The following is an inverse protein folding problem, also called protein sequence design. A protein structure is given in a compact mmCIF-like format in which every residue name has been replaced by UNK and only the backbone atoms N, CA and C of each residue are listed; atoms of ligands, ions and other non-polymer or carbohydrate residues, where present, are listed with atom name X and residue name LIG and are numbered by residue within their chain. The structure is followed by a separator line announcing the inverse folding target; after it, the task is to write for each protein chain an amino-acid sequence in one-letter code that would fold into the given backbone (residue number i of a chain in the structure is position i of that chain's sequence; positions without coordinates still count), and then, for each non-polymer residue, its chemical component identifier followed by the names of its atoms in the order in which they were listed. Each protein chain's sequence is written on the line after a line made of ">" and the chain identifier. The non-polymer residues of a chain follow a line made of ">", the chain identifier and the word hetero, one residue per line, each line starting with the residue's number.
data_IF_856304092477
#
_entry.id   IF_856304092477
#
_cell.length_a   1.000
_cell.length_b   1.000
_cell.length_c   1.000
_cell.angle_alpha   90.00
_cell.angle_beta   90.00
_cell.angle_gamma   90.00
#
_symmetry.space_group_name_H-M   'P 1'
#
loop_
_entity.id
_entity.type
_entity.pdbx_description
1 polymer ?
#
# COMPACT_ATOMS: atom_id res chain seq x y z
N UNK A 1 -18.55 -17.58 -12.38
CA UNK A 1 -18.51 -16.45 -11.81
C UNK A 1 -16.94 -16.17 -11.47
N UNK A 2 -16.73 -15.11 -12.08
CA UNK A 2 -15.24 -14.60 -11.45
C UNK A 2 -14.92 -14.11 -10.65
N UNK A 3 -13.80 -14.03 -10.14
CA UNK A 3 -13.20 -13.25 -8.70
C UNK A 3 -11.69 -13.26 -9.07
N UNK A 4 -11.49 -11.53 -9.80
CA UNK A 4 -10.62 -10.87 -9.72
C UNK A 4 -9.87 -10.71 -8.80
N UNK A 5 -9.22 -11.53 -7.89
CA UNK A 5 -8.58 -11.33 -6.37
C UNK A 5 -7.82 -11.97 -5.91
N UNK A 6 -6.45 -11.93 -5.56
CA UNK A 6 -5.45 -12.87 -4.89
C UNK A 6 -5.86 -13.71 -3.87
N UNK A 7 -5.80 -15.21 -3.54
CA UNK A 7 -5.95 -15.98 -2.69
C UNK A 7 -5.25 -15.42 -1.26
N UNK A 8 -4.14 -14.86 -1.62
CA UNK A 8 -2.89 -14.07 -0.55
C UNK A 8 -4.06 -13.06 0.04
N UNK A 9 -4.99 -12.35 -0.60
CA UNK A 9 -5.83 -11.34 0.29
C UNK A 9 -7.56 -12.10 0.26
N UNK A 10 -7.74 -12.43 -0.53
CA UNK A 10 -9.24 -13.13 -0.58
C UNK A 10 -9.09 -14.90 -0.19
N UNK A 11 -9.38 -15.22 0.86
CA UNK A 11 -8.89 -16.55 0.62
C UNK A 11 -10.71 -17.30 -0.11
N UNK A 12 -10.28 -18.63 -0.71
CA UNK A 12 -12.02 -18.82 -1.12
C UNK A 12 -12.66 -19.35 -0.07
N UNK A 13 -13.67 -19.37 -0.08
CA UNK A 13 -14.81 -19.58 0.93
C UNK A 13 -15.48 -20.58 0.46
N UNK A 14 -15.93 -21.79 1.42
CA UNK A 14 -17.09 -22.83 1.00
C UNK A 14 -18.06 -22.89 0.35
N UNK A 15 -18.95 -21.96 0.63
CA UNK A 15 -19.67 -21.14 0.24
C UNK A 15 -19.90 -20.75 -1.58
N UNK A 16 -18.75 -20.40 -2.22
CA UNK A 16 -18.94 -20.30 -3.64
C UNK A 16 -19.19 -21.25 -4.47
N UNK A 17 -19.85 -21.35 -5.80
CA UNK A 17 -20.97 -21.54 -6.37
C UNK A 17 -19.37 -22.73 -7.00
N UNK A 18 -19.36 -23.84 -7.30
CA UNK A 18 -18.45 -24.30 -8.16
C UNK A 18 -17.98 -24.38 -9.25
N UNK A 19 -18.73 -23.28 -9.78
CA UNK A 19 -18.30 -22.74 -11.08
C UNK A 19 -17.57 -20.90 -10.88
N UNK A 20 -17.24 -20.81 -9.82
CA UNK A 20 -16.68 -19.68 -9.35
C UNK A 20 -15.00 -19.83 -9.98
N UNK A 21 -14.36 -19.22 -10.21
CA UNK A 21 -12.58 -19.34 -10.71
C UNK A 21 -11.89 -17.82 -10.31
N UNK A 22 -11.36 -17.83 -9.46
CA UNK A 22 -10.37 -17.19 -8.59
C UNK A 22 -9.17 -16.90 -9.40
N UNK A 23 -9.02 -15.52 -10.37
CA UNK A 23 -7.96 -15.68 -11.26
C UNK A 23 -6.77 -14.67 -10.54
N UNK A 24 -6.81 -13.99 -9.62
CA UNK A 24 -5.85 -12.92 -8.93
C UNK A 24 -6.23 -11.87 -9.16
N UNK A 25 -5.06 -10.67 -8.66
CA UNK A 25 -5.33 -9.29 -9.06
C UNK A 25 -5.26 -8.71 -10.81
N UNK A 26 -5.83 -8.25 -11.18
CA UNK A 26 -5.41 -7.47 -12.66
C UNK A 26 -4.55 -7.02 -12.60
N UNK A 27 -3.15 -7.25 -12.81
CA UNK A 27 -1.75 -6.33 -12.08
C UNK A 27 -1.55 -6.52 -13.92
N UNK A 28 -1.56 -4.89 -14.68
CA UNK A 28 -0.77 -4.56 -16.06
C UNK A 28 0.62 -4.25 -15.71
N UNK A 29 1.12 -4.48 -16.70
CA UNK A 29 2.58 -4.39 -16.93
C UNK A 29 3.41 -3.37 -16.38
N UNK A 30 4.25 -3.46 -15.78
CA UNK A 30 4.85 -2.09 -14.69
C UNK A 30 5.07 -1.00 -15.62
N UNK A 31 4.37 0.03 -15.70
CA UNK A 31 5.19 1.41 -16.34
C UNK A 31 6.58 1.54 -16.24
N UNK A 32 7.74 2.35 -17.70
CA UNK A 32 8.41 2.71 -17.45
C UNK A 32 8.32 4.47 -16.61
N UNK A 33 8.49 4.31 -15.34
CA UNK A 33 8.84 4.94 -14.52
C UNK A 33 10.03 6.21 -14.82
N UNK A 34 9.88 7.29 -15.10
CA UNK A 34 10.73 8.76 -14.63
C UNK A 34 10.46 9.45 -13.72
N UNK A 35 11.34 8.87 -12.79
CA UNK A 35 10.66 9.64 -10.98
C UNK A 35 11.76 10.95 -11.22
N UNK A 36 10.86 11.94 -10.59
CA UNK A 36 11.65 13.16 -10.48
C UNK A 36 12.76 13.00 -9.64
N UNK A 37 14.10 13.95 -10.27
CA UNK A 37 15.51 14.03 -9.14
C UNK A 37 15.15 14.13 -7.81
N UNK A 38 14.26 15.08 -7.23
CA UNK A 38 14.06 15.24 -6.10
C UNK A 38 14.00 13.97 -5.52
N UNK A 39 12.91 13.11 -5.83
CA UNK A 39 12.16 11.88 -4.93
C UNK A 39 13.90 11.00 -4.92
N UNK A 40 14.36 10.56 -6.11
CA UNK A 40 15.63 9.87 -6.36
C UNK A 40 16.63 10.54 -4.96
N UNK A 41 16.65 11.72 -5.30
CA UNK A 41 17.93 12.17 -3.91
C UNK A 41 17.25 12.02 -2.67
N UNK A 42 16.06 11.69 -2.43
CA UNK A 42 15.64 11.79 -1.36
C UNK A 42 15.91 10.46 -0.28
N UNK A 43 15.20 9.33 -1.62
CA UNK A 43 15.60 8.12 -1.41
C UNK A 43 17.35 7.43 -0.97
N UNK A 44 17.88 8.17 -1.79
CA UNK A 44 19.40 8.51 -1.85
C UNK A 44 20.23 8.31 -0.64
N UNK A 45 19.71 9.64 -0.13
CA UNK A 45 20.00 10.46 1.35
C UNK A 45 20.08 9.51 2.70
N UNK A 46 19.59 8.04 2.97
CA UNK A 46 19.35 7.82 4.00
C UNK A 46 18.83 6.27 3.88
N UNK A 47 18.51 6.20 5.23
CA UNK A 47 17.62 4.74 5.66
C UNK A 47 16.24 4.65 5.25
N UNK A 48 15.69 4.20 4.30
CA UNK A 48 14.51 4.14 3.11
C UNK A 48 13.17 4.70 4.20
N UNK A 49 12.80 5.61 3.42
CA UNK A 49 11.80 6.32 4.45
C UNK A 49 10.35 5.48 4.00
N UNK A 50 9.53 5.31 4.97
CA UNK A 50 7.70 4.87 4.77
C UNK A 50 7.07 5.98 4.08
N UNK A 51 6.30 5.19 2.83
CA UNK A 51 5.53 5.83 2.46
C UNK A 51 4.45 5.91 3.57
N UNK A 52 3.46 7.36 3.67
CA UNK A 52 2.30 7.19 4.43
C UNK A 52 1.34 8.21 3.39
N UNK A 53 -0.11 8.05 2.71
CA UNK A 53 -0.84 8.27 2.16
C UNK A 53 -2.58 7.23 1.98
N UNK A 54 -3.16 8.25 2.25
CA UNK A 54 -4.78 8.38 2.17
C UNK A 54 -5.59 8.12 1.45
N UNK A 55 -4.78 8.35 0.07
CA UNK A 55 -5.57 8.59 -1.15
C UNK A 55 -6.42 10.11 -0.99
N UNK A 56 -7.60 10.03 -1.83
CA UNK A 56 -8.13 11.46 -1.92
C UNK A 56 -9.98 11.08 -1.62
N UNK A 57 -9.94 9.85 -0.60
CA UNK A 57 -11.50 9.64 -0.64
C UNK A 57 -11.96 10.35 0.55
N UNK A 58 -12.24 11.47 0.25
CA UNK A 58 -13.13 12.49 1.07
C UNK A 58 -13.52 13.78 0.02
N UNK A 59 -14.62 14.55 0.47
CA UNK A 59 -14.67 16.28 0.06
C UNK A 59 -13.52 17.04 0.45
N UNK A 60 -12.84 16.53 1.31
CA UNK A 60 -12.00 17.41 1.58
C UNK A 60 -11.00 18.08 2.06
N UNK A 61 -10.50 16.77 1.86
CA UNK A 61 -8.44 16.08 1.33
C UNK A 61 -8.28 16.13 2.94
N UNK A 62 -8.88 16.19 4.41
CA UNK A 62 -8.69 16.30 5.56
C UNK A 62 -8.25 15.44 6.19
N UNK A 63 -7.75 14.11 5.83
CA UNK A 63 -7.14 13.21 6.44
C UNK A 63 -5.76 12.89 6.05
N UNK A 64 -4.98 13.62 4.71
CA UNK A 64 -3.89 13.92 4.92
C UNK A 64 -3.34 15.16 5.44
N UNK A 65 -3.45 15.25 6.69
CA UNK A 65 -3.28 16.10 7.20
C UNK A 65 -1.22 15.90 7.42
N UNK A 66 -0.77 17.27 6.32
CA UNK A 66 0.49 17.51 6.28
C UNK A 66 1.05 17.53 7.83
N UNK A 67 0.77 18.75 8.54
CA UNK A 67 0.85 18.64 10.02
C UNK A 67 1.30 17.58 11.04
N UNK A 68 0.22 16.05 10.60
CA UNK A 68 0.43 15.07 11.95
C UNK A 68 1.82 14.31 10.74
N UNK A 69 1.80 14.17 9.51
CA UNK A 69 2.81 13.44 9.23
C UNK A 69 4.21 14.10 9.35
N UNK A 70 4.45 15.39 8.86
CA UNK A 70 5.92 16.56 9.65
C UNK A 70 5.83 15.74 11.18
N UNK A 71 4.83 15.88 12.18
CA UNK A 71 5.11 15.40 13.21
C UNK A 71 5.53 14.22 13.85
N UNK A 72 4.60 13.49 13.22
CA UNK A 72 5.06 12.21 13.24
C UNK A 72 6.35 11.73 12.84
N UNK A 73 6.85 12.33 11.38
CA UNK A 73 8.64 12.08 11.47
C UNK A 73 9.52 12.46 12.38
N UNK A 74 9.12 13.74 12.98
CA UNK A 74 10.24 14.41 13.77
C UNK A 74 9.88 13.59 15.07
N UNK A 75 9.09 13.13 15.71
CA UNK A 75 8.84 12.26 16.72
C UNK A 75 9.42 10.82 16.65
N UNK A 76 9.27 10.29 15.55
CA UNK A 76 10.08 8.99 15.32
C UNK A 76 11.55 8.79 14.63
N UNK A 77 11.64 10.46 13.84
CA UNK A 77 13.23 10.23 13.35
C UNK A 77 13.03 9.69 12.24
N UNK A 78 11.70 8.69 11.56
CA UNK A 78 11.43 8.30 10.60
C UNK A 78 11.26 8.68 9.32
N UNK A 79 12.06 8.76 8.19
CA UNK A 79 11.72 9.65 7.09
C UNK A 79 10.43 9.16 6.28
N UNK A 80 9.81 10.04 5.79
CA UNK A 80 8.20 9.46 5.24
C UNK A 80 8.29 10.44 3.58
N UNK A 81 7.89 9.27 2.69
CA UNK A 81 7.55 9.83 1.55
C UNK A 81 5.50 10.16 1.71
N UNK A 82 5.49 10.97 1.18
CA UNK A 82 3.53 11.09 1.23
C UNK A 82 3.00 11.96 -0.36
N UNK A 83 2.12 11.67 -0.29
CA UNK A 83 1.50 12.72 -1.89
C UNK A 83 0.99 13.73 -0.94
N UNK A 84 1.55 14.70 -2.27
CA UNK A 84 1.39 16.02 -2.31
C UNK A 84 -0.30 16.43 -2.98
N UNK A 85 -1.31 17.17 -1.97
CA UNK A 85 -2.70 16.71 -1.63
C UNK A 85 -3.23 18.17 -1.22
N UNK A 86 -4.34 18.22 -1.24
CA UNK A 86 -4.90 19.57 -0.80
C UNK A 86 -3.92 20.69 -1.28
N UNK A 87 -3.79 21.56 -0.73
CA UNK A 87 -2.83 23.18 -0.77
C UNK A 87 -1.39 22.79 -0.94
N UNK A 88 -0.70 21.24 -0.97
CA UNK A 88 0.56 21.02 -0.61
C UNK A 88 0.55 20.93 -2.01
N UNK A 89 2.67 21.63 -2.20
CA UNK A 89 3.08 21.13 -3.54
C UNK A 89 4.13 20.37 -3.43
N UNK A 90 4.10 19.37 -4.57
CA UNK A 90 5.67 18.47 -4.25
C UNK A 90 6.65 19.30 -4.02
N UNK A 91 7.74 18.50 -3.40
CA UNK A 91 8.59 19.36 -2.81
C UNK A 91 8.77 18.67 -1.38
N UNK A 92 10.07 18.70 -0.91
CA UNK A 92 10.72 18.96 0.86
C UNK A 92 9.65 19.64 1.80
N UNK A 93 8.93 18.99 1.99
CA UNK A 93 7.69 19.94 3.17
C UNK A 93 8.62 20.18 4.82
N UNK A 94 9.14 19.13 4.99
CA UNK A 94 10.65 18.69 6.42
C UNK A 94 11.19 18.39 6.32
N UNK A 95 12.75 18.43 6.84
CA UNK A 95 13.87 17.28 6.88
C UNK A 95 13.76 16.48 6.47
N UNK A 96 12.54 15.43 7.05
CA UNK A 96 12.50 14.09 6.95
C UNK A 96 10.85 13.92 6.30
N UNK A 97 10.54 14.72 5.38
CA UNK A 97 9.38 14.92 4.82
C UNK A 97 9.37 15.36 3.63
N UNK A 98 9.00 13.96 2.03
CA UNK A 98 9.05 14.40 0.90
C UNK A 98 7.76 14.84 0.60
N UNK A 99 6.95 15.55 0.03
CA UNK A 99 5.85 15.50 -0.74
C UNK A 99 6.10 15.57 -2.24
N UNK A 100 5.43 14.63 -2.97
CA UNK A 100 5.67 14.12 -4.35
C UNK A 100 3.99 13.84 -5.00
N UNK A 101 4.55 14.41 -6.48
CA UNK A 101 3.02 13.97 -7.56
C UNK A 101 2.84 12.09 -7.40
N UNK A 102 2.12 12.02 -7.93
CA UNK A 102 1.66 10.21 -7.92
C UNK A 102 2.86 9.85 -8.96
N UNK A 103 3.28 8.76 -8.61
CA UNK A 103 4.34 7.99 -8.71
C UNK A 103 3.88 6.17 -8.84
N UNK A 104 3.93 5.54 -9.92
CA UNK A 104 3.61 4.20 -9.38
C UNK A 104 4.13 3.38 -8.60
N UNK A 105 3.08 2.82 -7.93
CA UNK A 105 3.33 1.94 -6.72
C UNK A 105 4.52 1.16 -6.65
N UNK A 106 4.31 0.10 -8.08
CA UNK A 106 4.95 -0.92 -7.96
C UNK A 106 6.66 -0.23 -8.64
N UNK A 107 7.09 0.68 -8.85
CA UNK A 107 8.11 1.39 -8.18
C UNK A 107 8.61 2.22 -7.33
N UNK A 108 7.57 2.31 -6.85
CA UNK A 108 7.75 3.48 -5.12
C UNK A 108 7.79 2.49 -3.96
N UNK A 109 6.87 1.98 -4.15
CA UNK A 109 7.15 0.79 -2.89
C UNK A 109 7.99 -0.18 -2.72
N UNK A 110 8.33 -0.95 -3.43
CA UNK A 110 9.59 -1.54 -2.91
C UNK A 110 10.85 -0.90 -2.47
N UNK A 111 11.28 0.23 -2.88
CA UNK A 111 11.88 1.31 -2.16
C UNK A 111 11.67 1.96 -0.69
N UNK A 112 10.41 1.44 0.13
CA UNK A 112 10.25 1.96 1.15
C UNK A 112 10.87 1.10 2.41
N UNK A 113 10.83 1.56 3.61
CA UNK A 113 10.99 0.94 5.00
C UNK A 113 9.62 -0.03 5.10
N UNK A 114 8.47 0.99 4.69
CA UNK A 114 7.49 0.30 5.27
C UNK A 114 5.86 1.09 4.76
N UNK A 115 4.81 0.81 4.26
CA UNK A 115 3.93 1.36 3.82
C UNK A 115 2.60 1.73 4.23
N UNK A 116 2.33 2.80 4.75
CA UNK A 116 1.14 3.36 5.72
C UNK A 116 -0.34 3.62 4.71
N UNK A 117 -1.03 2.88 4.52
CA UNK A 117 -2.51 3.54 3.37
C UNK A 117 -3.68 3.38 4.42
N UNK A 118 -4.74 3.98 3.17
CA UNK A 118 -5.98 3.74 3.43
C UNK A 118 -6.80 2.46 3.75
N UNK A 119 -6.43 1.76 2.78
CA UNK A 119 -6.59 0.10 2.74
C UNK A 119 -7.66 -0.17 1.38
N UNK A 120 -7.29 0.44 0.43
CA UNK A 120 -8.08 -0.03 -0.97
C UNK A 120 -7.65 -0.60 -1.46
N UNK A 121 -8.60 -1.80 -1.74
CA UNK A 121 -8.14 -2.98 -2.58
C UNK A 121 -6.31 -3.34 -3.29
N UNK A 122 -6.95 -2.05 -4.37
CA UNK A 122 -5.20 -1.97 -5.09
C UNK A 122 -4.03 -1.09 -4.88
N UNK A 123 -3.94 -0.75 -3.23
CA UNK A 123 -2.95 -0.27 -2.65
C UNK A 123 -2.45 -1.06 -1.99
N UNK A 124 -3.45 -1.77 -1.28
CA UNK A 124 -3.17 -2.71 -0.45
C UNK A 124 -2.44 -4.34 -0.83
N UNK A 125 -2.51 -4.53 -2.09
CA UNK A 125 -2.14 -5.27 -3.64
C UNK A 125 -0.95 -4.93 -3.83
N UNK A 126 -1.01 -3.78 -4.03
CA UNK A 126 0.53 -2.96 -4.31
C UNK A 126 1.46 -3.08 -3.52
N UNK A 127 1.27 -3.24 -1.97
CA UNK A 127 1.77 -2.91 -0.64
C UNK A 127 2.74 -4.18 -0.48
N UNK A 128 1.52 -5.19 -0.33
CA UNK A 128 2.08 -6.78 -0.29
C UNK A 128 2.91 -7.45 -1.55
N UNK A 129 2.58 -7.16 -2.76
CA UNK A 129 3.35 -7.43 -4.02
C UNK A 129 4.81 -6.63 -3.85
N UNK A 130 4.73 -5.52 -3.27
CA UNK A 130 6.32 -4.87 -2.92
C UNK A 130 7.17 -5.78 -1.99
N UNK A 131 6.35 -6.45 -1.23
CA UNK A 131 7.55 -7.40 -0.09
C UNK A 131 8.05 -6.11 1.18
N UNK A 132 7.41 -5.44 1.48
CA UNK A 132 7.42 -4.38 2.35
C UNK A 132 6.40 -3.99 3.37
N UNK A 133 7.11 -4.38 4.35
CA UNK A 133 5.77 -4.21 5.75
C UNK A 133 4.76 -3.15 5.16
N UNK A 134 3.65 -3.43 5.86
CA UNK A 134 2.53 -2.28 5.56
C UNK A 134 1.66 -2.50 6.42
N UNK A 135 0.87 -1.26 6.64
CA UNK A 135 -0.62 -1.04 7.38
C UNK A 135 -1.43 -0.34 6.75
N UNK A 136 -2.78 -0.64 7.55
CA UNK A 136 -3.72 0.32 6.72
C UNK A 136 -4.77 1.07 7.64
N UNK A 137 -4.92 2.30 7.49
CA UNK A 137 -5.83 2.94 8.43
C UNK A 137 -6.93 3.16 7.84
N UNK A 138 -8.38 2.24 8.42
CA UNK A 138 -9.14 2.54 7.45
C UNK A 138 -10.41 3.70 7.59
N UNK A 139 -10.81 4.29 6.05
CA UNK A 139 -12.06 5.40 6.43
C UNK A 139 -12.88 4.62 6.18
N UNK A 140 -13.58 3.63 5.88
CA UNK A 140 -14.45 2.63 5.19
C UNK A 140 -14.50 1.93 4.17
N UNK A 141 -16.21 1.22 4.02
CA UNK A 141 -16.11 0.35 2.99
C UNK A 141 -15.67 -0.75 2.93
N UNK A 142 -14.78 -1.01 2.02
CA UNK A 142 -13.45 -2.78 2.29
C UNK A 142 -12.46 -2.41 3.00
N UNK A 143 -11.90 -0.93 3.37
CA UNK A 143 -10.62 -0.70 3.58
C UNK A 143 -10.09 -1.20 5.16
N UNK A 144 -11.59 -1.79 5.99
CA UNK A 144 -11.52 -2.49 7.35
C UNK A 144 -11.08 -4.44 7.09
N UNK A 145 -11.42 -4.26 6.16
CA UNK A 145 -11.29 -5.52 6.01
C UNK A 145 -9.57 -5.82 5.74
N UNK A 146 -9.42 -5.49 4.63
CA UNK A 146 -7.82 -5.07 4.43
C UNK A 146 -7.20 -4.47 5.01
N UNK A 147 -7.09 -3.81 6.25
CA UNK A 147 -6.20 -3.93 7.36
C UNK A 147 -6.42 -4.90 8.40
N UNK A 148 -7.77 -5.50 8.30
CA UNK A 148 -7.29 -6.78 8.87
C UNK A 148 -6.54 -7.94 8.52
N UNK A 149 -6.96 -7.70 7.16
CA UNK A 149 -6.30 -8.83 5.88
C UNK A 149 -4.55 -8.63 6.47
N UNK A 150 -4.01 -7.44 6.30
CA UNK A 150 -2.76 -7.10 6.46
C UNK A 150 -2.01 -7.49 7.75
N UNK A 151 -2.98 -7.53 8.79
CA UNK A 151 -2.62 -7.74 10.28
C UNK A 151 -2.29 -9.26 10.10
N UNK A 152 -3.61 -10.18 9.28
CA UNK A 152 -3.90 -11.51 9.92
C UNK A 152 -2.70 -12.36 8.91
N UNK A 153 -1.97 -11.59 7.62
CA UNK A 153 -0.85 -12.48 7.09
C UNK A 153 0.48 -12.34 8.04
N UNK A 154 0.72 -11.48 8.99
CA UNK A 154 1.75 -10.90 9.78
C UNK A 154 2.47 -9.82 8.81
N UNK A 155 1.89 -9.37 7.52
CA UNK A 155 2.73 -8.17 6.94
C UNK A 155 2.72 -6.38 8.24
N UNK A 156 2.21 -6.83 9.16
CA UNK A 156 1.93 -5.33 9.63
C UNK A 156 1.40 -5.15 10.83
N UNK A 157 1.86 -4.48 11.97
CA UNK A 157 0.71 -4.61 12.95
C UNK A 157 -1.17 -4.07 12.82
N UNK A 158 -1.64 -4.80 13.88
CA UNK A 158 -3.07 -3.73 13.83
C UNK A 158 -2.83 -2.54 13.77
N UNK A 159 -3.73 -1.55 13.61
CA UNK A 159 -4.09 -0.47 13.21
C UNK A 159 -5.39 0.58 14.42
N UNK A 160 -5.04 1.74 14.85
CA UNK A 160 -6.10 2.14 15.40
C UNK A 160 -7.35 2.68 14.26
N UNK A 161 -8.29 3.68 14.77
CA UNK A 161 -9.29 3.95 14.08
C UNK A 161 -9.27 5.53 13.53
N UNK A 162 -8.82 5.96 12.49
CA UNK A 162 -8.90 7.20 11.98
C UNK A 162 -9.07 8.64 12.77
N UNK A 163 -10.01 7.85 13.73
CA UNK A 163 -10.32 9.57 14.79
C UNK A 163 -9.16 9.39 15.89
N UNK A 164 -8.44 8.21 16.15
CA UNK A 164 -7.47 8.00 16.80
C UNK A 164 -5.81 8.53 15.88
N UNK A 165 -5.89 9.02 14.50
CA UNK A 165 -4.82 9.47 13.93
C UNK A 165 -4.07 10.79 14.90
N UNK A 166 -3.15 10.21 15.14
CA UNK A 166 -2.49 11.85 15.63
C UNK A 166 -0.93 11.44 15.57
N UNK A 167 0.14 12.75 15.65
CA UNK A 167 1.08 12.38 15.45
C UNK A 167 1.84 11.43 16.26
N UNK A 168 1.58 11.05 17.55
CA UNK A 168 2.28 9.78 18.79
C UNK A 168 1.90 8.53 17.83
N UNK A 169 0.01 8.23 17.70
CA UNK A 169 0.07 6.70 17.12
C UNK A 169 0.20 6.65 15.55
N UNK A 170 0.87 7.61 15.00
CA UNK A 170 1.21 7.68 13.88
C UNK A 170 2.83 7.27 14.04
N UNK A 171 3.73 8.01 14.68
CA UNK A 171 4.85 7.53 15.09
C UNK A 171 5.15 6.26 15.53
N UNK A 172 4.21 5.14 16.29
CA UNK A 172 4.31 4.64 17.21
C UNK A 172 4.35 3.62 15.75
N UNK A 173 3.14 3.71 14.83
CA UNK A 173 2.79 2.47 13.60
C UNK A 173 4.03 2.72 13.03
N UNK A 174 4.69 3.63 12.90
CA UNK A 174 6.42 3.90 11.58
C UNK A 174 7.48 3.21 11.92
N UNK A 175 7.39 3.25 13.51
CA UNK A 175 8.49 2.43 14.28
C UNK A 175 8.41 1.05 14.80
N UNK A 176 6.72 0.72 14.42
CA UNK A 176 6.46 -0.72 13.84
C UNK A 176 7.01 -1.47 13.29
N UNK A 177 6.45 -0.66 12.01
CA UNK A 177 6.60 -1.29 10.72
C UNK A 177 8.25 -1.55 10.54
N UNK A 178 9.27 -0.71 10.95
CA UNK A 178 10.29 -0.32 10.48
C UNK A 178 11.63 -1.03 11.69
N UNK A 179 11.07 -1.49 12.86
CA UNK A 179 12.09 -2.65 14.11
C UNK A 179 12.28 -3.91 13.30
N UNK A 180 12.16 -4.71 11.97
CA UNK A 180 12.19 -5.33 11.28
C UNK A 180 10.96 -6.99 11.50
N UNK A 181 10.33 -7.14 12.92
CA UNK A 181 9.77 -7.70 12.85
C UNK A 181 8.72 -8.39 11.92
N UNK A 182 8.25 -7.27 10.68
CA UNK A 182 7.39 -7.92 9.62
C UNK A 182 8.08 -8.23 8.67
N UNK A 183 9.56 -8.10 8.01
CA UNK A 183 9.90 -7.56 6.90
C UNK A 183 10.27 -9.39 6.74
N UNK A 184 10.78 -10.71 7.62
CA UNK A 184 10.34 -11.68 6.67
C UNK A 184 9.57 -12.15 5.97
N UNK A 185 7.88 -11.81 6.53
CA UNK A 185 6.87 -12.26 5.91
C UNK A 185 6.47 -11.79 5.37
N UNK A 186 6.40 -10.13 5.05
CA UNK A 186 6.49 -9.34 4.30
C UNK A 186 7.25 -9.74 2.77
N UNK A 187 8.27 -9.89 2.60
CA UNK A 187 9.29 -10.29 1.81
C UNK A 187 9.29 -11.35 1.19
N UNK A 188 8.58 -12.97 1.70
CA UNK A 188 8.05 -14.24 1.09
C UNK A 188 6.85 -13.75 0.71
N UNK A 189 5.53 -13.17 0.78
CA UNK A 189 4.20 -13.37 0.77
C UNK A 189 4.26 -12.20 -0.60
N UNK A 190 5.65 -11.08 -0.66
CA UNK A 190 5.77 -10.18 -2.00
C UNK A 190 6.31 -11.12 -2.81
N UNK A 191 6.80 -12.22 -2.78
CA UNK A 191 7.25 -13.02 -3.70
C UNK A 191 6.45 -13.74 -4.31
N UNK A 192 5.69 -14.46 -3.48
CA UNK A 192 4.27 -15.36 -3.98
C UNK A 192 3.54 -14.29 -4.59
N UNK A 193 2.96 -13.33 -3.81
CA UNK A 193 2.29 -12.56 -4.80
C UNK A 193 3.02 -11.50 -6.66
N UNK A 194 3.95 -11.99 -6.47
CA UNK A 194 5.15 -11.25 -7.73
C UNK A 194 5.00 -12.80 -8.65
N UNK A 195 5.13 -13.72 -8.12
CA UNK A 195 4.51 -14.66 -9.06
C UNK A 195 3.07 -14.78 -9.39
N UNK A 196 1.93 -14.67 -8.80
CA UNK A 196 0.84 -14.29 -9.77
C UNK A 196 0.37 -13.77 -10.97
N UNK A 197 0.00 -14.35 -12.03
CA UNK A 197 0.00 -13.46 -12.94
C UNK A 197 -1.86 -13.85 -13.36
N UNK A 198 -2.73 -13.15 -12.61
CA UNK A 198 -3.94 -12.62 -12.56
C UNK A 198 -4.69 -11.91 -13.81
N UNK A 199 -3.76 -11.51 -14.38
CA UNK A 199 -4.28 -11.02 -15.92
C UNK A 199 -4.51 -12.18 -16.85
N UNK A 200 -3.37 -12.85 -16.74
CA UNK A 200 -3.01 -13.81 -17.94
C UNK A 200 -4.01 -15.04 -17.58
N UNK A 201 -4.80 -15.58 -16.26
CA UNK A 201 -5.60 -16.04 -15.97
C UNK A 201 -6.77 -15.68 -16.14
N UNK A 202 -7.29 -14.55 -16.10
CA UNK A 202 -8.54 -13.83 -16.63
C UNK A 202 -8.75 -13.96 -18.27
N UNK A 203 -7.91 -13.57 -18.66
CA UNK A 203 -7.86 -13.85 -20.00
C UNK A 203 -8.04 -15.33 -20.28
N UNK A 204 -7.47 -16.52 -20.30
CA UNK A 204 -7.55 -17.69 -20.43
C UNK A 204 -8.70 -17.88 -20.08
N UNK A 205 -9.20 -17.67 -19.09
CA UNK A 205 -10.82 -17.78 -18.45
C UNK A 205 -11.71 -17.53 -19.10
N UNK A 206 -11.65 -16.13 -19.86
CA UNK A 206 -12.47 -15.14 -20.89
C UNK A 206 -12.58 -15.93 -22.39
N UNK A 207 -11.53 -16.37 -22.60
CA UNK A 207 -11.24 -17.24 -24.03
C UNK A 207 -11.98 -18.69 -24.37
N UNK A 208 -11.83 -19.37 -22.73
CA UNK A 208 -12.21 -20.88 -22.35
C UNK A 208 -14.30 -20.48 -22.47
N UNK A 209 -14.39 -19.48 -22.48
CA UNK A 209 -15.72 -19.01 -22.03
C UNK A 209 -16.44 -18.26 -23.16
N UNK A 210 -15.64 -18.28 -24.32
CA UNK A 210 -16.27 -17.65 -25.47
C UNK A 210 -16.53 -16.17 -25.44
N UNK A 211 -15.20 -15.17 -24.35
CA UNK A 211 -15.73 -13.57 -24.07
C UNK A 211 -14.82 -13.24 -25.04
N UNK A 212 -13.34 -13.80 -25.46
CA UNK A 212 -12.40 -12.59 -26.23
C UNK A 212 -12.58 -13.33 -27.78
N UNK A 213 -13.64 -13.94 -28.55
CA UNK A 213 -13.87 -14.12 -30.10
C UNK A 213 -12.92 -13.00 -31.04
#
# INVERSE_FOLDING_TARGET
>A
MLIAASPLVVPTAPDWPATARQTGYLTGPAPDVRAPAEVVDFLAAGKPPTYVGFGSLGPSGAHNDLGVVVAASRRSGIRIVTPAVGSARPGLVDEGVLAIDPIAHSWLFPRMAGVVHHGGAGTTWAGLRSGVPSAAIPFGVDQPYHAHRLTSLGVGPDTFPVQQLSPESLAGLLAALTEGRYAARAAELGTLARAEDGLGATLAYLDEAGYLG
#
